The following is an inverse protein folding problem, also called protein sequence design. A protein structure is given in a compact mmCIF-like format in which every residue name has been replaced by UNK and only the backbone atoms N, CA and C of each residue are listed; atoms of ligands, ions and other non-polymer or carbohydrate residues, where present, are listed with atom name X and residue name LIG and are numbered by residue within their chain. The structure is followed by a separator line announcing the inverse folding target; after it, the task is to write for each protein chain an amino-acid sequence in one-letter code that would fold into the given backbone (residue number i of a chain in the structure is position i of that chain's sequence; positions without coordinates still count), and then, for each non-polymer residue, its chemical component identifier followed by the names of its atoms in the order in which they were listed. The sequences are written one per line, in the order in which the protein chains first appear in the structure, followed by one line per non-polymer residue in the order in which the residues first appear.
data_IF_121932965422
#
_entry.id   IF_121932965422
#
_cell.length_a   1.000
_cell.length_b   1.000
_cell.length_c   1.000
_cell.angle_alpha   90.00
_cell.angle_beta   90.00
_cell.angle_gamma   90.00
#
_symmetry.space_group_name_H-M   'P 1'
#
loop_
_entity.id
_entity.type
_entity.pdbx_description
1 polymer ?
#
# COMPACT_ATOMS: atom_id res chain seq x y z
N UNK A 1 27.57 -59.56 -39.76
CA UNK A 1 26.27 -59.69 -38.62
C UNK A 1 26.43 -59.46 -37.55
N UNK A 2 26.33 -59.12 -36.18
CA UNK A 2 25.33 -58.18 -36.12
C UNK A 2 25.98 -56.77 -35.40
N UNK A 3 25.84 -55.45 -36.10
CA UNK A 3 25.22 -54.40 -34.86
C UNK A 3 25.83 -54.00 -33.97
N UNK A 4 26.45 -52.78 -33.94
CA UNK A 4 27.27 -51.72 -33.13
C UNK A 4 25.88 -50.88 -33.11
N UNK A 5 26.13 -50.56 -31.58
CA UNK A 5 24.84 -49.49 -30.90
C UNK A 5 25.58 -48.78 -29.96
N UNK A 6 26.51 -48.19 -30.86
CA UNK A 6 26.86 -46.58 -30.18
C UNK A 6 25.08 -45.66 -30.02
N UNK A 7 25.30 -45.23 -28.56
CA UNK A 7 25.31 -43.99 -27.72
C UNK A 7 24.77 -43.58 -26.66
N UNK A 8 25.34 -42.30 -26.17
CA UNK A 8 26.07 -41.83 -25.21
C UNK A 8 23.92 -41.15 -24.27
N UNK A 9 23.92 -40.61 -23.51
CA UNK A 9 23.23 -39.81 -23.14
C UNK A 9 21.92 -39.51 -22.23
N UNK A 10 21.83 -39.51 -21.07
CA UNK A 10 20.66 -39.20 -20.41
C UNK A 10 21.02 -38.89 -19.37
N UNK A 11 20.96 -36.80 -19.30
CA UNK A 11 21.03 -35.84 -18.52
C UNK A 11 19.91 -36.29 -17.76
N UNK A 12 19.65 -36.42 -16.43
CA UNK A 12 17.94 -36.37 -15.74
C UNK A 12 18.30 -35.18 -14.72
N UNK A 13 18.00 -34.41 -15.73
CA UNK A 13 17.79 -32.25 -15.48
C UNK A 13 17.12 -32.12 -14.31
N UNK A 14 18.36 -31.59 -13.38
CA UNK A 14 17.22 -31.01 -11.99
C UNK A 14 16.17 -30.58 -12.00
N UNK A 15 15.08 -30.83 -10.76
CA UNK A 15 13.55 -30.20 -10.78
C UNK A 15 13.81 -28.63 -10.01
N UNK A 16 14.33 -27.51 -10.64
CA UNK A 16 14.29 -26.39 -9.96
C UNK A 16 12.61 -26.08 -9.85
N UNK A 17 12.81 -26.02 -8.30
CA UNK A 17 11.33 -25.97 -7.91
C UNK A 17 10.98 -24.26 -8.22
N UNK A 18 10.53 -23.87 -9.11
CA UNK A 18 10.48 -22.06 -9.15
C UNK A 18 9.60 -21.64 -8.35
N UNK A 19 9.98 -20.56 -7.68
CA UNK A 19 8.86 -19.92 -6.68
C UNK A 19 8.29 -19.76 -7.56
N UNK A 20 7.02 -19.72 -7.58
CA UNK A 20 6.09 -18.89 -8.20
C UNK A 20 5.61 -17.68 -7.38
N UNK A 21 6.34 -16.88 -8.08
CA UNK A 21 5.75 -15.33 -7.34
C UNK A 21 4.60 -14.63 -7.73
N UNK A 22 3.42 -15.09 -6.89
CA UNK A 22 2.77 -14.99 -6.92
C UNK A 22 2.42 -13.34 -7.38
N UNK A 23 2.40 -12.22 -8.79
CA UNK A 23 2.93 -11.28 -8.94
C UNK A 23 1.06 -10.63 -8.99
N UNK A 24 1.24 -9.69 -7.42
CA UNK A 24 0.26 -8.68 -7.34
C UNK A 24 -0.22 -7.91 -8.02
N UNK A 25 -1.08 -7.61 -8.98
CA UNK A 25 -1.28 -6.39 -9.87
C UNK A 25 -2.02 -5.76 -9.63
N UNK A 26 -0.77 -4.56 -8.37
CA UNK A 26 -1.44 -3.30 -7.94
C UNK A 26 -0.91 -2.15 -9.11
N UNK A 27 -1.61 -1.32 -9.79
CA UNK A 27 -1.18 -0.08 -9.92
C UNK A 27 -1.31 1.44 -9.60
N UNK A 28 -0.54 1.86 -9.87
CA UNK A 28 0.09 3.35 -9.38
C UNK A 28 -1.21 3.95 -9.82
N UNK A 29 -2.00 5.19 -8.50
CA UNK A 29 -3.37 5.67 -8.95
C UNK A 29 -2.89 6.92 -8.73
N UNK A 30 -3.40 8.30 -9.48
CA UNK A 30 -3.79 9.40 -8.54
C UNK A 30 -4.50 9.65 -8.76
N UNK A 31 -4.94 10.58 -7.58
CA UNK A 31 -6.17 11.49 -6.58
C UNK A 31 -5.98 12.55 -6.76
N UNK A 32 -7.04 13.05 -7.27
CA UNK A 32 -7.13 14.89 -6.90
C UNK A 32 -7.14 15.30 -5.57
N UNK A 33 -6.24 16.04 -4.73
CA UNK A 33 -6.07 16.10 -3.52
C UNK A 33 -4.87 16.91 -2.97
N UNK A 34 -4.82 16.96 -1.19
CA UNK A 34 -3.52 17.23 -0.70
C UNK A 34 -3.30 16.22 0.06
N UNK A 35 -1.66 16.12 -0.22
CA UNK A 35 -1.32 14.80 1.16
C UNK A 35 -1.40 15.61 2.24
N UNK A 36 -2.21 14.38 3.55
CA UNK A 36 -2.49 14.79 4.44
C UNK A 36 -1.18 14.86 5.57
N UNK A 37 -1.04 15.93 6.24
CA UNK A 37 0.37 15.56 7.23
C UNK A 37 -0.51 14.46 8.15
N UNK A 38 0.28 13.62 8.81
CA UNK A 38 -0.15 12.95 10.06
C UNK A 38 0.63 12.87 10.92
N UNK A 39 0.13 12.77 12.29
CA UNK A 39 0.56 12.79 13.45
C UNK A 39 1.01 11.15 13.56
N UNK A 40 0.15 10.59 13.62
CA UNK A 40 0.96 8.74 13.01
C UNK A 40 -0.55 8.37 12.45
N UNK A 41 -0.07 6.72 12.21
CA UNK A 41 -0.62 6.22 11.58
C UNK A 41 -0.53 4.36 12.18
N UNK A 42 -1.55 3.34 11.65
CA UNK A 42 -0.83 1.81 11.91
C UNK A 42 -2.17 1.13 11.25
N UNK A 43 -1.75 0.19 10.39
CA UNK A 43 -2.19 -1.05 9.73
C UNK A 43 -2.57 -1.50 10.93
N UNK A 44 -3.91 -1.79 10.67
CA UNK A 44 -4.51 -3.16 11.03
C UNK A 44 -5.53 -3.84 10.15
N UNK A 45 -5.22 -4.87 9.80
CA UNK A 45 -6.03 -6.19 9.01
C UNK A 45 -5.77 -5.12 7.80
N UNK A 46 -7.46 -5.49 7.52
CA UNK A 46 -8.10 -4.54 6.26
C UNK A 46 -8.34 -3.15 6.53
N UNK A 47 -7.93 -2.51 7.69
CA UNK A 47 -7.73 -1.30 7.73
C UNK A 47 -6.58 -0.44 7.93
N UNK A 48 -6.26 1.07 6.76
CA UNK A 48 -5.41 2.31 8.22
C UNK A 48 -6.20 3.06 8.59
N UNK A 49 -5.63 2.85 9.99
CA UNK A 49 -6.08 3.58 11.39
C UNK A 49 -4.68 4.85 11.20
N UNK A 50 -5.12 6.48 10.86
CA UNK A 50 -4.22 7.28 11.13
C UNK A 50 -5.15 8.56 11.86
N UNK A 51 -4.03 9.12 12.25
CA UNK A 51 -4.61 10.47 13.31
C UNK A 51 -3.96 12.01 12.38
N UNK A 52 -4.89 12.68 11.84
CA UNK A 52 -5.00 13.72 11.09
C UNK A 52 -5.44 15.16 11.87
N UNK A 53 -5.28 15.98 11.40
CA UNK A 53 -5.63 17.64 11.79
C UNK A 53 -7.16 17.76 11.22
N UNK A 54 -8.43 18.25 12.12
CA UNK A 54 -9.74 18.24 11.85
C UNK A 54 -9.95 19.89 12.61
N UNK A 55 -10.54 20.51 11.47
CA UNK A 55 -11.57 22.24 12.33
C UNK A 55 -12.91 21.35 12.71
N UNK A 56 -13.82 20.68 12.16
CA UNK A 56 -14.87 20.05 12.81
C UNK A 56 -15.46 19.04 11.19
N UNK A 57 -15.09 19.53 10.62
CA UNK A 57 -16.00 18.98 9.23
C UNK A 57 -15.08 17.59 8.32
N UNK A 58 -14.23 17.64 9.10
CA UNK A 58 -13.27 15.95 8.71
C UNK A 58 -14.22 14.83 8.74
N UNK A 59 -14.34 14.04 7.69
CA UNK A 59 -14.30 12.36 8.74
C UNK A 59 -13.78 11.44 7.69
N UNK A 60 -13.61 10.19 7.68
CA UNK A 60 -13.03 9.15 6.96
C UNK A 60 -13.42 9.48 5.45
N UNK A 61 -14.48 9.76 4.83
CA UNK A 61 -14.64 9.54 3.24
C UNK A 61 -14.39 11.12 2.96
N UNK A 62 -13.33 11.80 3.61
CA UNK A 62 -13.14 13.15 3.36
C UNK A 62 -11.05 12.37 2.75
N UNK A 63 -10.83 11.86 2.93
CA UNK A 63 -9.45 11.14 2.55
C UNK A 63 -10.03 9.86 1.40
N UNK A 64 -9.15 9.52 0.79
CA UNK A 64 -8.40 8.16 0.02
C UNK A 64 -7.22 8.03 0.12
N UNK A 65 -7.29 6.68 -0.47
CA UNK A 65 -5.75 5.78 -0.28
C UNK A 65 -5.16 5.89 -2.03
N UNK A 66 -4.28 6.68 -2.20
CA UNK A 66 -3.19 6.79 -3.46
C UNK A 66 -2.34 5.66 -3.37
N UNK A 67 -2.14 5.01 -4.42
CA UNK A 67 -0.84 4.01 -4.50
C UNK A 67 0.34 4.63 -5.38
N UNK A 68 1.25 4.88 -5.02
CA UNK A 68 2.33 5.76 -5.50
C UNK A 68 3.66 4.70 -6.28
N UNK A 69 3.36 3.91 -5.62
CA UNK A 69 4.71 2.84 -5.91
C UNK A 69 4.36 1.31 -5.64
N UNK A 70 4.90 0.68 -6.40
CA UNK A 70 4.49 -0.76 -6.19
C UNK A 70 5.90 -1.57 -6.56
N UNK A 71 6.45 -1.90 -5.65
CA UNK A 71 7.25 -3.33 -5.68
C UNK A 71 7.57 -4.89 -5.35
N UNK A 72 8.40 -5.26 -5.60
CA UNK A 72 8.15 -6.66 -5.25
C UNK A 72 7.30 -7.19 -4.03
N UNK A 73 7.64 -6.86 -3.07
CA UNK A 73 6.72 -7.17 -1.88
C UNK A 73 6.12 -6.27 -1.10
N UNK A 74 6.27 -4.57 -1.51
CA UNK A 74 6.40 -3.36 -0.93
C UNK A 74 5.22 -2.35 -1.76
N UNK A 75 4.59 -2.02 -0.94
CA UNK A 75 3.19 -1.39 -1.44
C UNK A 75 3.60 0.36 -0.62
N UNK A 76 3.94 1.43 -1.42
CA UNK A 76 4.14 2.71 -1.16
C UNK A 76 2.75 3.57 -1.47
N UNK A 77 2.47 3.95 -0.42
CA UNK A 77 0.78 4.98 -0.03
C UNK A 77 0.28 5.98 0.25
N UNK A 78 0.03 7.26 -0.06
CA UNK A 78 -0.13 8.25 0.28
C UNK A 78 -2.08 8.36 0.77
N UNK A 79 -2.21 8.96 2.18
CA UNK A 79 -3.46 9.39 2.17
C UNK A 79 -3.84 10.70 1.89
N UNK A 80 -4.30 10.93 1.14
CA UNK A 80 -4.79 11.71 0.73
C UNK A 80 -6.15 12.64 0.93
N UNK A 81 -6.27 14.10 1.57
CA UNK A 81 -7.11 14.73 1.70
C UNK A 81 -7.70 14.93 0.48
N UNK A 82 -9.44 14.39 0.21
CA UNK A 82 -10.16 14.97 -1.40
C UNK A 82 -11.02 16.15 -1.12
N UNK A 83 -11.46 15.87 0.23
CA UNK A 83 -12.54 16.94 0.84
C UNK A 83 -12.09 18.42 2.08
N UNK A 84 -11.68 19.42 1.37
CA UNK A 84 -10.89 20.29 2.82
C UNK A 84 -11.83 20.47 3.93
N UNK A 85 -11.50 20.78 5.12
CA UNK A 85 -11.85 21.05 6.08
C UNK A 85 -12.49 22.47 6.60
N UNK A 86 -13.78 22.77 6.13
CA UNK A 86 -14.02 24.37 6.12
C UNK A 86 -15.00 24.81 7.55
N UNK A 87 -14.53 23.99 8.10
CA UNK A 87 -15.49 24.39 9.42
C UNK A 87 -14.24 24.94 10.50
N UNK A 88 -14.85 25.90 11.11
CA UNK A 88 -14.22 26.64 12.29
C UNK A 88 -14.00 26.38 13.68
N UNK A 89 -13.78 24.87 13.63
CA UNK A 89 -13.79 24.74 15.28
C UNK A 89 -12.79 24.58 15.73
N UNK A 90 -12.24 24.42 17.03
CA UNK A 90 -10.30 24.90 17.44
C UNK A 90 -9.89 23.47 16.55
N UNK A 91 -8.68 23.73 16.27
CA UNK A 91 -8.12 22.23 15.53
C UNK A 91 -7.82 21.01 16.27
N UNK A 92 -8.10 20.17 16.32
CA UNK A 92 -7.13 19.33 16.85
C UNK A 92 -7.19 18.27 16.20
N UNK A 93 -6.45 16.84 16.97
CA UNK A 93 -6.24 15.45 16.17
C UNK A 93 -7.22 14.58 16.15
N UNK A 94 -7.59 13.96 15.36
CA UNK A 94 -8.40 13.12 15.36
C UNK A 94 -8.25 11.42 14.44
N UNK A 95 -8.71 10.69 14.85
CA UNK A 95 -8.42 9.19 14.46
C UNK A 95 -9.56 9.21 13.17
N UNK A 96 -9.27 8.22 11.72
CA UNK A 96 -9.74 8.60 10.69
C UNK A 96 -9.53 7.21 10.38
N UNK A 97 -10.29 6.16 9.41
CA UNK A 97 -9.69 5.04 9.06
C UNK A 97 -10.25 5.26 7.73
N UNK A 98 -9.35 4.16 6.84
CA UNK A 98 -9.33 3.69 5.36
C UNK A 98 -9.42 2.26 5.61
N UNK A 99 -10.09 1.63 4.30
CA UNK A 99 -10.47 0.09 4.29
C UNK A 99 -9.47 -0.04 3.14
N UNK A 100 -8.01 -0.47 3.38
CA UNK A 100 -7.17 -0.91 2.15
C UNK A 100 -7.85 -2.09 1.67
N UNK A 101 -7.69 -2.19 0.25
CA UNK A 101 -7.63 -2.75 -0.85
C UNK A 101 -7.52 -4.26 -0.49
N UNK A 102 -7.97 -5.74 -1.09
CA UNK A 102 -7.61 -6.85 -0.35
C UNK A 102 -6.13 -7.31 -0.62
N UNK A 103 -5.82 -6.70 -2.00
CA UNK A 103 -4.73 -6.61 -2.62
C UNK A 103 -3.37 -6.40 -1.41
N UNK A 104 -3.78 -4.98 -0.71
CA UNK A 104 -2.65 -4.98 0.11
C UNK A 104 -2.45 -5.05 1.04
N UNK A 105 -3.38 -6.40 1.96
CA UNK A 105 -3.16 -7.73 2.73
C UNK A 105 -1.86 -8.00 3.43
N UNK A 106 -1.60 -8.61 1.64
CA UNK A 106 0.00 -9.09 1.70
C UNK A 106 1.15 -9.03 1.61
N UNK A 107 0.89 -7.79 1.45
CA UNK A 107 2.53 -7.03 1.06
C UNK A 107 2.61 -6.05 2.32
N UNK A 108 4.28 -5.35 2.50
CA UNK A 108 4.30 -4.36 3.27
C UNK A 108 4.04 -3.01 2.94
N UNK A 109 3.57 -2.15 3.52
CA UNK A 109 2.33 -0.96 2.98
C UNK A 109 3.42 -0.22 4.28
N UNK A 110 4.12 0.89 3.22
CA UNK A 110 4.64 1.96 3.86
C UNK A 110 4.18 3.09 3.38
N UNK A 111 3.50 3.98 4.84
CA UNK A 111 2.64 5.16 4.33
C UNK A 111 3.30 6.43 4.18
N UNK A 112 3.68 7.30 2.85
CA UNK A 112 4.73 8.31 2.95
C UNK A 112 4.11 9.58 3.14
N UNK A 113 3.29 9.69 3.57
CA UNK A 113 2.63 11.22 4.22
C UNK A 113 3.62 11.85 5.41
N UNK A 114 3.43 13.05 5.14
CA UNK A 114 4.33 13.87 5.73
C UNK A 114 4.01 13.78 7.42
N UNK A 115 5.27 14.03 8.76
CA UNK A 115 4.71 14.07 9.36
C UNK A 115 3.72 15.96 10.09
N UNK A 116 2.38 15.46 10.51
CA UNK A 116 2.10 16.68 11.14
C UNK A 116 2.67 17.59 12.18
N UNK A 117 2.53 18.89 12.08
CA UNK A 117 3.47 19.88 13.09
C UNK A 117 2.24 20.02 14.47
N UNK A 118 2.39 20.18 15.38
CA UNK A 118 2.19 20.33 17.04
C UNK A 118 0.99 21.68 16.25
N UNK A 119 -0.09 21.41 17.20
CA UNK A 119 -1.61 22.35 17.48
C UNK A 119 -0.43 23.67 18.01
N UNK A 120 -0.84 24.71 17.18
CA UNK A 120 -0.40 25.97 17.79
C UNK A 120 -1.99 27.03 18.46
#
# INVERSE_FOLDING_TARGET
MKILKLICMAVLVGTILGCSSTTVDINTTKIEGEVEPLLSYKKWDHLLIFVAKSTGCTKSDSFELQIDKVEANKVSVSIIRTRPDYCRRSPMFEEFQLTLPQELNEVELVVNNPLAKPLN
#
